data_IF_128556483451
#
_entry.id   IF_128556483451
#
_cell.length_a   1.000
_cell.length_b   1.000
_cell.length_c   1.000
_cell.angle_alpha   90.00
_cell.angle_beta   90.00
_cell.angle_gamma   90.00
#
_symmetry.space_group_name_H-M   'P 1'
#
loop_
_entity.id
_entity.type
_entity.pdbx_description
1 polymer ?
#
# COMPACT_ATOMS: atom_id res chain seq x y z
N UNK A 1 5.11 7.43 -32.67
CA UNK A 1 3.62 7.05 -31.86
C UNK A 1 3.85 6.13 -30.97
N UNK A 2 3.91 6.12 -29.58
CA UNK A 2 4.35 5.19 -28.35
C UNK A 2 3.19 3.62 -28.70
N UNK A 3 4.15 2.89 -28.32
CA UNK A 3 3.18 1.76 -28.43
C UNK A 3 3.11 0.66 -26.94
N UNK A 4 2.31 -0.36 -26.45
CA UNK A 4 2.78 -0.88 -25.46
C UNK A 4 3.99 -1.79 -25.50
N UNK A 5 3.95 -2.02 -24.79
CA UNK A 5 6.00 -2.54 -24.27
C UNK A 5 7.37 -2.03 -24.91
N UNK A 6 6.96 -0.61 -25.57
CA UNK A 6 8.30 0.22 -25.94
C UNK A 6 8.94 0.62 -24.79
N UNK A 7 9.96 0.88 -24.52
CA UNK A 7 10.68 1.24 -23.44
C UNK A 7 11.28 2.68 -24.02
N UNK A 8 11.10 3.45 -23.09
CA UNK A 8 11.91 5.27 -23.32
C UNK A 8 11.88 5.68 -21.87
N UNK A 9 12.59 6.51 -22.42
CA UNK A 9 13.74 7.21 -21.14
C UNK A 9 12.53 8.24 -20.99
N UNK A 10 12.68 8.39 -19.63
CA UNK A 10 11.85 9.96 -18.82
C UNK A 10 12.57 10.68 -17.81
N UNK A 11 12.58 11.59 -17.15
CA UNK A 11 12.44 12.26 -16.20
C UNK A 11 11.12 11.95 -15.45
N UNK A 12 11.18 12.26 -13.95
CA UNK A 12 10.16 12.05 -13.29
C UNK A 12 10.08 13.70 -12.46
N UNK A 13 9.41 14.00 -12.88
CA UNK A 13 8.84 15.95 -12.79
C UNK A 13 7.71 16.04 -12.11
N UNK A 14 7.12 15.39 -11.66
CA UNK A 14 5.67 14.89 -10.25
C UNK A 14 5.40 13.91 -9.34
N UNK A 15 4.27 14.26 -8.91
CA UNK A 15 3.81 12.82 -8.59
C UNK A 15 2.30 13.28 -8.69
N UNK A 16 1.63 11.90 -8.54
CA UNK A 16 -0.30 11.76 -8.56
C UNK A 16 0.47 11.86 -6.91
N UNK A 17 -1.53 12.33 -6.54
CA UNK A 17 -1.99 11.91 -5.31
C UNK A 17 -2.02 10.21 -4.34
N UNK A 18 -1.86 9.40 -5.83
CA UNK A 18 -2.02 7.94 -5.07
C UNK A 18 -0.25 7.29 -5.51
N UNK A 19 0.45 8.13 -5.48
CA UNK A 19 1.97 7.63 -5.76
C UNK A 19 2.87 7.25 -6.56
N UNK A 20 1.87 7.89 -7.99
CA UNK A 20 2.60 7.52 -9.18
C UNK A 20 3.07 8.70 -9.53
N UNK A 21 4.43 8.38 -10.06
CA UNK A 21 5.12 9.47 -10.63
C UNK A 21 4.84 10.08 -12.03
N UNK A 22 5.24 11.26 -12.48
CA UNK A 22 4.48 11.60 -13.43
C UNK A 22 5.74 12.32 -14.33
N UNK A 23 6.51 11.72 -15.22
CA UNK A 23 6.90 12.22 -16.51
C UNK A 23 6.23 12.57 -17.84
N UNK A 24 7.60 13.20 -19.23
CA UNK A 24 6.40 13.32 -19.98
C UNK A 24 7.95 12.36 -21.17
N UNK A 25 6.84 11.84 -22.46
CA UNK A 25 7.81 11.29 -23.56
C UNK A 25 6.82 11.40 -24.47
N UNK A 26 7.59 12.79 -25.76
CA UNK A 26 7.35 13.73 -27.14
C UNK A 26 6.34 14.56 -26.03
N UNK A 27 6.09 15.10 -25.22
CA UNK A 27 4.77 15.77 -24.56
C UNK A 27 3.88 15.00 -24.22
N UNK A 28 3.68 13.88 -24.57
CA UNK A 28 2.61 12.64 -23.85
C UNK A 28 2.70 12.71 -22.32
N UNK A 29 2.07 12.32 -21.10
CA UNK A 29 2.36 12.42 -19.91
C UNK A 29 2.09 10.71 -19.67
N UNK A 30 3.28 10.61 -18.61
CA UNK A 30 3.24 9.02 -18.31
C UNK A 30 3.35 8.91 -16.98
N UNK A 31 2.45 7.83 -16.33
CA UNK A 31 2.26 7.68 -15.28
C UNK A 31 3.04 6.46 -15.05
N UNK A 32 4.18 6.95 -13.67
CA UNK A 32 4.85 5.66 -13.86
C UNK A 32 4.89 4.86 -12.06
N UNK A 33 4.29 3.96 -11.58
CA UNK A 33 4.22 3.20 -10.16
C UNK A 33 5.68 3.46 -9.28
N UNK A 34 5.76 3.77 -8.25
CA UNK A 34 6.90 3.57 -7.47
C UNK A 34 8.28 4.02 -7.84
N UNK A 35 8.35 5.30 -8.58
CA UNK A 35 9.19 6.12 -8.94
C UNK A 35 9.33 7.95 -8.08
N UNK A 36 9.95 7.94 -8.05
CA UNK A 36 10.48 9.55 -7.20
C UNK A 36 10.59 10.67 -8.18
N UNK A 37 10.54 11.59 -8.07
CA UNK A 37 10.38 13.09 -8.27
C UNK A 37 12.09 13.22 -8.23
N UNK A 38 12.52 13.57 -9.49
CA UNK A 38 14.18 13.31 -9.88
C UNK A 38 14.69 12.31 -10.46
N UNK A 39 14.09 11.14 -10.39
CA UNK A 39 14.67 9.74 -11.21
C UNK A 39 14.65 9.89 -12.87
N UNK A 40 15.48 9.30 -13.22
CA UNK A 40 16.13 8.94 -14.60
C UNK A 40 15.78 7.85 -14.98
N UNK A 41 14.65 7.87 -15.68
CA UNK A 41 13.85 5.91 -15.71
C UNK A 41 14.27 5.85 -16.80
N UNK A 42 14.79 4.10 -17.71
CA UNK A 42 13.58 3.77 -18.45
C UNK A 42 12.68 3.14 -18.09
N UNK A 43 11.30 3.38 -18.96
CA UNK A 43 10.20 2.99 -18.93
C UNK A 43 9.63 2.07 -19.54
N UNK A 44 8.88 0.77 -19.45
CA UNK A 44 8.31 0.08 -20.16
C UNK A 44 6.84 -0.09 -20.35
N UNK A 45 6.10 0.92 -21.36
CA UNK A 45 4.94 1.35 -21.72
C UNK A 45 3.80 -0.03 -21.53
N UNK A 46 2.93 0.13 -20.71
CA UNK A 46 1.91 -1.31 -20.00
C UNK A 46 0.91 -0.85 -20.78
N UNK A 47 -0.01 0.39 -20.95
CA UNK A 47 -1.04 1.21 -21.67
C UNK A 47 -0.71 2.55 -22.69
N UNK A 48 -1.32 2.76 -23.16
CA UNK A 48 -1.34 4.24 -24.24
C UNK A 48 -3.10 4.34 -24.57
N UNK A 49 -3.16 5.36 -23.72
CA UNK A 49 -4.44 6.07 -24.01
C UNK A 49 -3.86 7.56 -24.78
N UNK A 50 -5.61 8.21 -25.34
CA UNK A 50 -5.31 9.38 -26.32
C UNK A 50 -4.22 10.38 -26.09
N UNK A 51 -3.95 11.05 -24.96
CA UNK A 51 -3.68 12.15 -24.10
C UNK A 51 -2.26 11.71 -22.77
N UNK A 52 -2.40 10.18 -22.48
CA UNK A 52 -1.13 9.70 -21.66
C UNK A 52 -1.22 8.62 -21.57
N UNK A 53 -0.05 7.58 -21.22
CA UNK A 53 0.43 6.40 -20.94
C UNK A 53 0.74 6.09 -19.20
N UNK A 54 0.37 4.86 -19.17
CA UNK A 54 1.24 4.14 -18.21
C UNK A 54 2.41 3.43 -18.54
N UNK A 55 3.23 2.92 -17.79
CA UNK A 55 4.20 2.35 -17.77
C UNK A 55 4.94 1.80 -16.02
N UNK A 56 6.26 0.34 -16.50
CA UNK A 56 6.26 0.35 -15.21
C UNK A 56 8.05 0.29 -15.29
N UNK A 57 8.82 0.93 -14.30
CA UNK A 57 10.35 1.20 -14.05
C UNK A 57 10.64 -0.69 -14.90
N UNK A 58 11.63 -0.12 -15.98
CA UNK A 58 12.28 -1.04 -16.45
C UNK A 58 13.61 -1.42 -15.91
N UNK A 59 14.23 -0.46 -15.65
CA UNK A 59 15.67 -0.03 -14.84
C UNK A 59 15.62 1.69 -14.76
N UNK A 60 16.45 2.44 -13.55
CA UNK A 60 16.58 3.50 -12.84
C UNK A 60 18.09 3.57 -13.20
N UNK A 61 18.09 4.65 -14.50
CA UNK A 61 19.24 5.27 -15.04
C UNK A 61 20.26 6.27 -14.09
N UNK A 62 19.25 7.29 -12.93
CA UNK A 62 19.96 8.13 -12.26
C UNK A 62 18.74 8.15 -10.75
N UNK A 63 18.93 7.77 -9.67
CA UNK A 63 18.06 7.95 -8.62
C UNK A 63 17.98 9.08 -8.37
N UNK A 64 16.57 9.30 -7.76
CA UNK A 64 16.23 10.64 -6.91
C UNK A 64 17.10 11.02 -6.13
N UNK A 65 17.77 11.74 -5.38
CA UNK A 65 18.67 11.69 -4.14
C UNK A 65 16.88 11.36 -2.86
N UNK A 66 15.79 11.65 -3.24
CA UNK A 66 14.81 11.56 -2.20
C UNK A 66 14.40 10.00 -2.27
N UNK A 67 14.96 9.14 -2.97
CA UNK A 67 14.64 7.70 -2.60
C UNK A 67 15.79 7.70 -1.42
N UNK A 68 15.05 6.16 -0.74
CA UNK A 68 15.55 5.46 0.49
C UNK A 68 15.26 4.26 0.44
N UNK A 69 16.56 3.21 0.84
CA UNK A 69 16.14 1.72 1.15
C UNK A 69 14.92 1.87 1.59
N UNK A 70 14.28 0.24 0.53
CA UNK A 70 13.12 -0.51 0.80
C UNK A 70 13.09 -1.12 2.17
N UNK A 71 12.02 -0.83 3.58
CA UNK A 71 12.59 -1.22 4.39
C UNK A 71 11.66 -2.58 4.70
N UNK A 72 10.50 -2.82 4.01
CA UNK A 72 9.52 -3.20 3.99
C UNK A 72 9.64 -4.43 2.20
N UNK A 73 9.48 -5.67 2.90
CA UNK A 73 9.95 -6.82 1.60
C UNK A 73 8.76 -6.96 1.04
N UNK A 74 7.59 -6.12 1.39
CA UNK A 74 6.24 -6.59 0.52
C UNK A 74 5.49 -5.39 -0.12
N UNK A 75 6.82 -4.60 0.27
CA UNK A 75 6.35 -2.66 -0.28
C UNK A 75 6.13 -2.93 -1.96
N UNK A 76 6.74 -3.21 -2.64
CA UNK A 76 6.22 -3.46 -4.46
C UNK A 76 4.83 -4.45 -4.20
N UNK A 77 4.37 -5.32 -4.13
CA UNK A 77 2.97 -5.85 -3.90
C UNK A 77 2.02 -5.35 -3.21
N UNK A 78 2.32 -4.89 -1.99
CA UNK A 78 1.53 -4.77 -1.06
C UNK A 78 0.91 -3.36 -1.72
N UNK A 79 -0.97 -3.21 -1.37
CA UNK A 79 -1.60 -1.54 -1.32
C UNK A 79 -1.79 -0.74 -0.40
N UNK A 80 -1.10 -1.34 1.00
CA UNK A 80 -0.82 -0.16 1.88
C UNK A 80 -0.36 0.77 2.00
N UNK A 81 1.01 1.45 1.45
CA UNK A 81 1.41 2.08 1.05
C UNK A 81 1.69 2.82 0.15
N UNK A 82 1.87 4.02 -0.53
CA UNK A 82 2.38 4.58 -1.88
C UNK A 82 3.75 5.65 -1.76
N UNK A 83 4.14 5.40 -0.79
CA UNK A 83 5.72 6.36 -0.60
C UNK A 83 7.07 5.68 0.28
N UNK A 84 6.82 4.95 0.91
CA UNK A 84 7.53 3.92 1.39
C UNK A 84 9.52 4.23 0.88
N UNK A 85 9.21 4.25 -0.05
CA UNK A 85 10.21 4.28 -1.32
C UNK A 85 11.13 5.78 -1.14
N UNK A 86 10.51 6.87 -0.67
CA UNK A 86 11.28 8.13 -0.35
C UNK A 86 11.23 8.22 0.74
N UNK A 87 11.71 9.45 0.82
CA UNK A 87 12.19 10.13 2.49
C UNK A 87 10.88 10.64 2.95
N UNK A 88 10.45 10.80 4.25
CA UNK A 88 9.81 11.66 4.85
C UNK A 88 9.13 13.18 4.61
N UNK A 89 10.36 13.48 4.26
CA UNK A 89 10.33 14.79 3.81
C UNK A 89 10.14 15.60 2.50
N UNK A 90 10.25 14.67 1.46
CA UNK A 90 10.00 14.27 -0.06
C UNK A 90 8.07 14.19 -0.02
N UNK A 91 7.92 12.81 1.48
CA UNK A 91 6.61 12.52 1.42
C UNK A 91 5.68 13.81 1.37
N UNK A 92 6.20 14.64 2.35
CA UNK A 92 5.63 16.15 2.96
C UNK A 92 5.25 17.01 1.85
N UNK A 93 6.49 17.32 1.00
CA UNK A 93 6.65 18.16 0.04
C UNK A 93 5.80 17.68 -0.83
N UNK A 94 5.76 16.38 -1.49
CA UNK A 94 4.45 16.18 -2.51
C UNK A 94 2.89 16.05 -1.59
N UNK A 95 2.52 15.96 -0.37
CA UNK A 95 1.33 16.25 -0.23
C UNK A 95 1.17 17.70 0.09
N UNK A 96 2.13 18.67 0.42
CA UNK A 96 2.02 19.92 0.31
C UNK A 96 1.50 20.68 -1.10
N UNK A 97 2.37 19.89 -2.14
CA UNK A 97 2.52 20.60 -3.29
C UNK A 97 0.94 20.14 -4.20
N UNK A 98 0.91 18.95 -4.02
CA UNK A 98 -0.49 18.34 -4.08
C UNK A 98 -1.88 19.36 -3.70
N UNK A 99 -1.93 19.38 -2.20
CA UNK A 99 -3.09 20.59 -1.94
C UNK A 99 -3.14 22.08 -2.27
N UNK A 100 -1.53 22.36 -2.31
CA UNK A 100 -1.80 24.06 -3.15
C UNK A 100 -1.54 23.98 -4.71
N UNK A 101 -1.42 22.60 -5.31
CA UNK A 101 -2.19 22.61 -6.71
C UNK A 101 -3.44 22.54 -6.80
N UNK A 102 -4.13 21.97 -5.89
CA UNK A 102 -5.91 21.50 -5.91
C UNK A 102 -6.12 22.86 -6.05
N UNK A 103 -5.58 24.04 -4.76
CA UNK A 103 -6.46 24.91 -4.33
C UNK A 103 -6.26 25.76 -6.17
N UNK A 104 -4.78 25.99 -6.58
CA UNK A 104 -4.77 26.49 -7.72
C UNK A 104 -5.33 26.38 -8.56
N UNK A 105 -4.51 25.72 -9.53
CA UNK A 105 -5.48 24.85 -10.31
C UNK A 105 -7.27 24.38 -10.44
N UNK A 106 -7.52 23.92 -9.61
CA UNK A 106 -9.06 23.75 -9.56
C UNK A 106 -9.99 24.97 -8.81
N UNK A 107 -9.34 25.07 -7.72
CA UNK A 107 -10.25 26.10 -6.86
C UNK A 107 -9.93 27.45 -7.44
N UNK A 108 -9.06 27.44 -8.29
CA UNK A 108 -8.32 28.89 -8.93
C UNK A 108 -8.42 29.98 -7.42
N UNK A 109 -8.11 29.61 -6.85
CA UNK A 109 -7.47 30.26 -5.35
C UNK A 109 -6.27 30.58 -5.50
N UNK A 110 -5.52 31.55 -5.51
CA UNK A 110 -3.93 31.61 -4.63
C UNK A 110 -3.70 32.26 -3.37
N UNK A 111 -3.86 31.11 -2.58
CA UNK A 111 -3.56 31.61 -1.33
C UNK A 111 -2.13 30.87 -0.90
N UNK A 112 -1.81 32.02 0.54
CA UNK A 112 -0.75 31.61 0.99
C UNK A 112 -0.68 30.22 1.94
N UNK A 113 0.10 29.28 2.17
CA UNK A 113 0.15 28.40 2.83
C UNK A 113 1.24 28.44 3.74
N UNK A 114 1.17 27.67 4.89
CA UNK A 114 1.98 27.41 5.87
C UNK A 114 2.30 25.98 5.54
N UNK A 115 3.67 26.20 6.18
CA UNK A 115 4.50 24.85 6.46
C UNK A 115 3.33 23.70 6.93
N UNK A 116 3.74 22.39 5.83
CA UNK A 116 2.98 21.21 6.41
C UNK A 116 3.78 20.87 7.80
N UNK A 117 2.47 20.31 8.49
CA UNK A 117 2.78 19.46 10.23
C UNK A 117 3.17 18.32 9.88
N UNK A 118 4.21 17.85 10.00
CA UNK A 118 4.84 16.37 9.83
C UNK A 118 4.51 15.97 11.33
N UNK A 119 4.15 14.22 10.88
CA UNK A 119 4.32 13.03 12.30
C UNK A 119 5.55 13.62 12.80
N UNK A 120 5.98 13.44 13.93
CA UNK A 120 7.83 12.79 15.09
C UNK A 120 7.67 11.41 14.46
N UNK A 121 6.63 10.38 14.41
CA UNK A 121 6.61 8.69 14.33
C UNK A 121 5.80 8.57 13.73
N UNK A 122 6.65 8.06 11.95
CA UNK A 122 6.57 7.55 10.68
C UNK A 122 5.91 5.97 11.09
N UNK A 123 6.23 5.34 11.95
CA UNK A 123 5.85 3.75 11.89
C UNK A 123 5.11 3.67 13.40
N UNK A 124 4.66 2.15 12.93
CA UNK A 124 3.85 1.93 14.27
C UNK A 124 2.67 3.27 15.16
N UNK A 125 1.59 3.62 13.73
CA UNK A 125 1.39 4.96 14.35
C UNK A 125 -0.27 4.48 14.37
N UNK A 126 -0.43 2.81 13.14
CA UNK A 126 -1.70 2.83 13.20
C UNK A 126 -2.54 2.48 14.47
N UNK A 127 -3.51 2.45 14.92
CA UNK A 127 -4.29 1.63 16.24
C UNK A 127 -4.93 0.93 15.72
N UNK A 128 -5.31 0.43 14.63
CA UNK A 128 -6.24 -0.58 13.96
C UNK A 128 -5.71 -1.57 12.66
N UNK A 129 -6.02 -2.05 12.63
CA UNK A 129 -5.88 -2.97 11.77
C UNK A 129 -6.96 -3.94 10.67
N UNK A 130 -7.14 -4.28 9.62
CA UNK A 130 -8.18 -5.31 8.99
C UNK A 130 -7.20 -6.42 8.07
N UNK A 131 -6.85 -7.37 8.45
CA UNK A 131 -6.36 -8.55 7.93
C UNK A 131 -6.93 -9.45 7.20
N UNK A 132 -7.33 -9.08 5.75
CA UNK A 132 -7.93 -10.23 5.14
C UNK A 132 -7.33 -11.81 5.30
N UNK A 133 -8.37 -12.45 5.06
CA UNK A 133 -7.58 -14.19 5.75
C UNK A 133 -7.83 -15.05 4.30
N UNK A 134 -7.11 -15.50 3.73
CA UNK A 134 -7.18 -16.19 2.71
C UNK A 134 -6.80 -17.48 2.50
N UNK A 135 -7.28 -18.33 1.62
CA UNK A 135 -6.61 -19.74 1.27
C UNK A 135 -5.49 -20.17 0.14
N UNK A 136 -4.46 -19.81 0.41
CA UNK A 136 -3.21 -20.00 -0.50
C UNK A 136 -3.03 -21.59 -0.05
N UNK A 137 -2.26 -22.27 -1.12
CA UNK A 137 -1.27 -23.36 -0.79
C UNK A 137 -1.76 -24.39 -0.24
N UNK A 138 -3.11 -24.71 -0.01
CA UNK A 138 -3.48 -25.64 1.34
C UNK A 138 -3.47 -25.20 2.32
N UNK A 139 -3.35 -23.67 2.88
CA UNK A 139 -3.13 -23.27 4.16
C UNK A 139 -3.85 -21.94 4.24
N UNK A 140 -4.63 -21.40 5.48
CA UNK A 140 -4.61 -20.45 5.33
C UNK A 140 -3.64 -18.95 6.03
N UNK A 141 -3.85 -18.17 5.25
CA UNK A 141 -3.18 -17.07 5.22
C UNK A 141 -3.11 -15.71 5.39
N UNK A 142 -2.91 -14.60 6.24
CA UNK A 142 -3.37 -13.23 6.09
C UNK A 142 -2.11 -12.02 5.85
N UNK A 143 -2.70 -11.30 5.28
CA UNK A 143 -1.56 -10.03 5.13
C UNK A 143 -2.44 -9.13 4.66
N UNK A 144 -1.54 -8.45 3.28
CA UNK A 144 -3.07 -6.94 3.20
C UNK A 144 -2.99 -7.49 1.53
N UNK A 145 -4.27 -6.14 0.79
CA UNK A 145 -4.58 -6.79 -0.32
C UNK A 145 -3.12 -5.70 -1.22
N UNK A 146 -3.30 -6.50 -2.39
CA UNK A 146 -2.46 -6.00 -3.61
C UNK A 146 -3.08 -4.96 -4.11
N UNK A 147 -2.12 -3.81 -4.82
CA UNK A 147 -2.81 -2.75 -5.21
C UNK A 147 -4.24 -3.21 -6.54
N UNK A 148 -5.08 -2.50 -6.14
CA UNK A 148 -6.47 -2.66 -7.20
C UNK A 148 -6.68 -4.41 -7.27
N UNK A 149 -6.82 -4.82 -6.36
CA UNK A 149 -7.11 -6.47 -6.42
C UNK A 149 -7.31 -6.90 -4.89
N UNK A 150 -8.22 -7.62 -4.66
CA UNK A 150 -7.98 -8.60 -3.52
C UNK A 150 -7.71 -9.90 -3.37
N UNK A 151 -6.20 -10.00 -4.01
CA UNK A 151 -5.22 -10.73 -3.95
C UNK A 151 -4.35 -10.58 -2.60
N UNK A 152 -4.44 -11.43 -1.30
CA UNK A 152 -3.87 -11.15 -0.25
C UNK A 152 -2.27 -11.53 -0.34
N UNK A 153 -1.89 -10.47 0.13
CA UNK A 153 -0.16 -10.28 0.13
C UNK A 153 0.50 -11.15 1.95
N UNK A 154 0.73 -12.43 1.65
CA UNK A 154 1.10 -12.58 3.25
C UNK A 154 2.07 -12.25 4.17
N UNK A 155 1.71 -11.07 4.72
CA UNK A 155 2.68 -10.44 5.55
C UNK A 155 1.88 -10.11 7.04
N UNK A 156 2.63 -10.19 8.30
CA UNK A 156 2.41 -10.03 9.80
C UNK A 156 3.06 -8.88 10.04
N UNK A 157 4.37 -8.59 9.69
CA UNK A 157 5.25 -7.78 10.45
C UNK A 157 5.21 -5.97 9.62
N UNK A 158 4.27 -5.53 9.76
CA UNK A 158 3.81 -4.37 8.76
C UNK A 158 4.27 -3.64 10.01
N UNK A 159 5.44 -2.69 9.62
CA UNK A 159 5.87 -0.82 9.85
C UNK A 159 4.56 -0.30 10.14
N UNK A 160 3.55 -0.17 10.04
CA UNK A 160 2.54 0.75 10.18
C UNK A 160 2.10 0.54 11.12
N UNK A 161 1.64 -0.85 11.51
CA UNK A 161 0.75 -1.31 12.72
C UNK A 161 1.93 -1.83 14.20
N UNK A 162 1.40 -1.07 15.44
CA UNK A 162 2.20 -2.04 16.56
C UNK A 162 2.67 -3.12 16.47
N UNK A 163 3.65 -3.67 16.85
CA UNK A 163 4.03 -4.21 17.09
C UNK A 163 3.37 -5.81 17.34
N UNK A 164 2.66 -5.54 18.64
CA UNK A 164 1.56 -6.40 18.99
C UNK A 164 0.86 -6.74 18.37
N UNK A 165 0.54 -6.22 17.44
CA UNK A 165 -0.48 -6.80 15.99
C UNK A 165 0.20 -7.92 15.44
N UNK A 166 1.17 -8.07 14.64
CA UNK A 166 2.20 -9.50 14.47
C UNK A 166 1.95 -10.05 15.51
N UNK A 167 2.47 -10.29 16.84
CA UNK A 167 2.04 -11.47 17.79
C UNK A 167 0.72 -11.50 17.63
N UNK A 168 0.02 -11.01 17.86
CA UNK A 168 -1.67 -11.68 17.93
C UNK A 168 -1.87 -12.22 17.03
N UNK A 169 -1.64 -11.80 15.73
CA UNK A 169 -2.16 -12.14 14.20
C UNK A 169 -1.27 -13.82 14.05
N UNK A 170 0.10 -14.07 14.51
CA UNK A 170 0.56 -15.07 14.17
C UNK A 170 0.42 -15.96 15.17
N UNK A 171 0.10 -15.73 16.10
CA UNK A 171 -0.58 -16.59 17.79
C UNK A 171 -1.88 -17.35 16.73
N UNK A 172 -2.86 -16.89 16.09
CA UNK A 172 -3.82 -16.96 15.44
C UNK A 172 -3.91 -17.88 14.57
N UNK A 173 -3.45 -17.17 13.35
CA UNK A 173 -2.80 -18.03 12.42
C UNK A 173 -2.32 -19.49 12.59
N UNK A 174 -1.18 -19.63 13.72
CA UNK A 174 -0.68 -20.63 13.82
C UNK A 174 -2.02 -21.55 14.43
N UNK A 175 -2.65 -20.92 15.21
CA UNK A 175 -4.25 -21.90 15.79
C UNK A 175 -4.95 -22.24 14.70
N UNK A 176 -5.43 -21.18 13.78
CA UNK A 176 -6.27 -21.51 12.48
C UNK A 176 -5.32 -22.67 11.59
N UNK A 177 -4.33 -22.70 11.33
CA UNK A 177 -4.06 -23.40 10.29
C UNK A 177 -4.13 -24.91 11.75
N UNK A 178 -3.34 -25.02 12.72
CA UNK A 178 -3.40 -26.46 13.01
C UNK A 178 -4.68 -26.77 13.53
N UNK A 179 -5.46 -25.79 13.55
CA UNK A 179 -7.16 -26.48 13.27
C UNK A 179 -7.62 -26.78 12.06
N UNK A 180 -7.07 -27.13 11.23
CA UNK A 180 -7.75 -26.84 9.78
C UNK A 180 -8.76 -25.61 9.40
N UNK A 181 -8.45 -25.05 9.77
CA UNK A 181 -9.90 -24.01 10.08
C UNK A 181 -9.77 -23.62 8.58
N UNK A 182 -10.52 -23.32 7.13
CA UNK A 182 -10.20 -22.99 5.94
C UNK A 182 -10.58 -21.40 6.17
N UNK A 183 -9.22 -20.05 5.44
CA UNK A 183 -9.71 -19.42 5.08
C UNK A 183 -10.72 -19.15 4.48
N UNK A 184 -11.07 -18.31 3.98
CA UNK A 184 -12.00 -17.95 2.71
C UNK A 184 -11.60 -17.20 1.52
N UNK A 185 -12.50 -17.90 0.68
CA UNK A 185 -11.78 -17.32 -0.77
C UNK A 185 -13.07 -16.86 -1.21
N UNK A 186 -12.88 -15.93 -2.49
CA UNK A 186 -14.09 -15.31 -2.54
C UNK A 186 -14.62 -15.13 -3.85
N UNK A 187 -13.81 -16.40 -4.55
CA UNK A 187 -14.17 -16.89 -5.83
C UNK A 187 -15.01 -17.63 -5.61
N UNK A 188 -14.64 -19.13 -4.92
CA UNK A 188 -16.01 -19.96 -4.93
C UNK A 188 -16.91 -19.59 -3.54
N UNK A 189 -16.76 -18.69 -2.61
CA UNK A 189 -17.39 -18.49 -1.82
C UNK A 189 -17.49 -19.06 -0.02
N UNK A 190 -16.52 -20.41 -0.22
CA UNK A 190 -15.94 -21.32 0.57
C UNK A 190 -14.90 -20.38 1.85
N UNK A 191 -15.53 -21.71 2.82
CA UNK A 191 -14.28 -21.84 3.93
C UNK A 191 -14.72 -20.62 4.62
N UNK A 192 -14.34 -20.22 6.14
CA UNK A 192 -14.30 -19.18 7.48
C UNK A 192 -14.37 -18.43 7.61
N UNK A 193 -13.07 -18.06 7.89
CA UNK A 193 -12.65 -16.48 8.45
C UNK A 193 -11.74 -15.90 7.17
N UNK A 194 -12.75 -14.69 7.44
CA UNK A 194 -12.22 -13.50 6.30
C UNK A 194 -11.66 -12.55 6.80
N UNK A 195 -11.59 -12.44 7.60
CA UNK A 195 -10.75 -11.11 8.27
C UNK A 195 -10.37 -11.22 9.72
N UNK A 196 -9.26 -10.62 10.38
CA UNK A 196 -8.79 -10.25 11.59
C UNK A 196 -8.78 -9.48 11.71
N UNK A 197 -9.37 -8.55 12.33
CA UNK A 197 -9.83 -6.78 12.68
C UNK A 197 -9.22 -6.73 14.28
N UNK A 198 -7.99 -6.19 14.06
CA UNK A 198 -7.92 -5.70 15.86
C UNK A 198 -7.57 -4.29 16.19
N UNK A 199 -7.92 -4.11 16.93
CA UNK A 199 -7.89 -2.02 17.45
C UNK A 199 -7.21 -2.29 18.54
N UNK A 200 -6.56 -0.97 19.06
CA UNK A 200 -6.09 -1.22 20.34
C UNK A 200 -6.02 0.72 20.61
N UNK A 201 -6.79 0.83 22.24
CA UNK A 201 -7.18 1.98 22.35
C UNK A 201 -5.80 2.59 22.58
N UNK A 202 -5.46 3.64 22.33
CA UNK A 202 -4.41 4.72 22.27
C UNK A 202 -3.63 5.00 24.06
N UNK A 203 -4.58 5.57 24.70
CA UNK A 203 -4.29 5.83 25.95
C UNK A 203 -4.49 4.45 27.22
N UNK A 204 -5.70 3.59 26.88
CA UNK A 204 -5.99 2.67 27.55
C UNK A 204 -4.64 1.35 27.25
N UNK A 205 -4.51 1.47 26.39
CA UNK A 205 -3.55 -0.02 25.75
C UNK A 205 -4.57 -0.72 25.61
N UNK A 206 -5.91 -0.97 26.01
CA UNK A 206 -6.78 -2.20 25.60
C UNK A 206 -6.71 -2.78 24.42
N UNK A 207 -6.67 -4.29 24.10
CA UNK A 207 -6.98 -4.24 22.78
C UNK A 207 -8.70 -5.00 22.37
N UNK A 208 -9.25 -4.81 21.25
CA UNK A 208 -10.46 -5.33 20.84
C UNK A 208 -10.28 -6.39 19.32
N UNK A 209 -10.14 -7.58 19.42
CA UNK A 209 -10.02 -8.66 18.51
C UNK A 209 -11.76 -8.90 18.03
N UNK A 210 -11.44 -8.76 16.73
CA UNK A 210 -12.97 -9.35 15.99
C UNK A 210 -12.53 -10.25 14.91
N UNK A 211 -13.04 -11.42 14.84
CA UNK A 211 -13.12 -12.32 13.79
C UNK A 211 -14.71 -11.94 13.07
N UNK A 212 -14.22 -12.04 11.40
CA UNK A 212 -15.17 -11.95 10.45
C UNK A 212 -15.35 -12.87 9.68
N UNK A 213 -16.16 -13.84 10.23
CA UNK A 213 -16.46 -14.98 9.75
C UNK A 213 -17.56 -15.10 8.44
N UNK A 214 -17.47 -16.06 7.62
CA UNK A 214 -18.32 -16.76 6.43
C UNK A 214 -20.02 -16.89 7.06
N UNK A 215 -19.90 -17.58 8.07
CA UNK A 215 -20.52 -18.62 8.65
C UNK A 215 -20.67 -18.73 10.01
N UNK A 216 -21.87 -18.57 10.91
CA UNK A 216 -21.28 -19.27 12.59
C UNK A 216 -20.73 -19.91 13.09
N UNK A 217 -19.75 -20.44 13.62
CA UNK A 217 -18.58 -20.95 14.20
C UNK A 217 -18.10 -20.62 15.25
N UNK A 218 -18.68 -20.50 15.98
CA UNK A 218 -18.42 -19.60 17.63
C UNK A 218 -17.31 -20.99 18.12
N UNK A 219 -18.11 -22.05 17.98
CA UNK A 219 -17.05 -23.18 18.81
C UNK A 219 -15.68 -23.29 18.52
N UNK A 220 -15.41 -22.85 16.90
CA UNK A 220 -13.86 -23.29 16.74
C UNK A 220 -13.14 -21.63 17.07
N UNK A 221 -14.14 -21.10 17.60
CA UNK A 221 -13.03 -19.37 18.25
C UNK A 221 -12.95 -19.09 19.33
N UNK A 222 -14.07 -20.12 20.35
CA UNK A 222 -13.95 -19.34 21.46
C UNK A 222 -12.43 -20.13 21.94
N UNK A 223 -11.80 -21.17 22.10
CA UNK A 223 -10.52 -21.17 22.51
C UNK A 223 -9.54 -19.89 21.93
N UNK A 224 -9.66 -19.23 21.24
CA UNK A 224 -8.56 -17.95 20.59
C UNK A 224 -9.32 -16.90 22.12
N UNK A 225 -10.70 -16.38 22.85
CA UNK A 225 -11.32 -15.36 23.38
C UNK A 225 -10.59 -15.89 25.24
#
# INVERSE_FOLDING_TARGET
MLNKNDIVTIEITGMTSEGNGVGKYDGMAVFVPLSAIGDKLNVKITKVLKSYCFGIIESIILPSPDRIEEDCPVFSKCGGCSFRHISYESELKIKSDFIRDSFKKIGKFDLSYEDILGCNETEHYRNKAQYPVAQQDGQAVCGFYSKRSHRVIPFTDCKLQPELFRDIVDFIMNYINLNKIPGYDEVSGAGILRHIYIRQGYHSKEIMLCFIVNRPCRELLIPLC
#
